data_IF_760873053528
#
_entry.id   IF_760873053528
#
_cell.length_a   1.000
_cell.length_b   1.000
_cell.length_c   1.000
_cell.angle_alpha   90.00
_cell.angle_beta   90.00
_cell.angle_gamma   90.00
#
_symmetry.space_group_name_H-M   'P 1'
#
loop_
_entity.id
_entity.type
_entity.pdbx_description
1 polymer ?
#
# COMPACT_ATOMS: atom_id res chain seq x y z
N UNK A 1 12.09 -25.74 8.89
CA UNK A 1 10.60 -25.85 8.27
C UNK A 1 10.78 -24.47 7.25
N UNK A 2 10.30 -24.81 5.35
CA UNK A 2 10.57 -24.20 4.40
C UNK A 2 9.71 -22.77 4.96
N UNK A 3 10.11 -21.35 4.67
CA UNK A 3 9.19 -20.14 4.98
C UNK A 3 8.37 -19.85 3.80
N UNK A 4 7.13 -20.26 3.32
CA UNK A 4 6.33 -19.90 2.62
C UNK A 4 5.88 -18.91 3.03
N UNK A 5 6.59 -17.57 2.66
CA UNK A 5 6.06 -16.30 2.39
C UNK A 5 5.64 -16.40 0.76
N UNK A 6 4.91 -16.57 0.23
CA UNK A 6 4.35 -16.40 -1.15
C UNK A 6 4.10 -14.66 -0.64
N UNK A 7 4.46 -14.28 -1.60
CA UNK A 7 4.40 -12.95 -1.81
C UNK A 7 2.90 -12.76 -2.30
N UNK A 8 1.65 -12.25 -1.35
CA UNK A 8 0.45 -12.01 -1.81
C UNK A 8 0.70 -10.78 -2.37
N UNK A 9 0.27 -10.91 -4.06
CA UNK A 9 0.22 -9.41 -4.67
C UNK A 9 -0.52 -8.93 -4.07
N UNK A 10 -0.33 -7.34 -3.92
CA UNK A 10 -1.14 -6.57 -3.74
C UNK A 10 -2.30 -6.47 -4.41
N UNK A 11 -3.37 -5.63 -4.20
CA UNK A 11 -4.79 -5.44 -4.29
C UNK A 11 -4.54 -4.65 -5.57
N UNK A 12 -3.81 -4.13 -5.65
CA UNK A 12 -3.55 -3.28 -6.97
C UNK A 12 -2.93 -4.16 -8.38
N UNK A 13 -1.99 -4.37 -7.63
CA UNK A 13 -1.05 -5.41 -8.48
C UNK A 13 -2.26 -6.72 -8.86
N UNK A 14 -3.10 -7.26 -8.25
CA UNK A 14 -4.28 -8.20 -8.69
C UNK A 14 -4.87 -7.50 -9.56
N UNK A 15 -5.54 -6.41 -9.43
CA UNK A 15 -6.79 -5.48 -10.31
C UNK A 15 -5.72 -5.09 -11.67
N UNK A 16 -4.52 -4.77 -11.78
CA UNK A 16 -3.53 -4.63 -12.32
C UNK A 16 -3.58 -5.71 -13.74
N UNK A 17 -3.26 -7.09 -13.09
CA UNK A 17 -3.31 -8.40 -13.91
C UNK A 17 -4.99 -8.52 -14.40
N UNK A 18 -5.47 -8.32 -14.15
CA UNK A 18 -6.84 -8.28 -14.21
C UNK A 18 -7.56 -7.80 -15.41
N UNK A 19 -6.58 -5.85 -15.77
CA UNK A 19 -6.97 -5.71 -16.82
C UNK A 19 -6.07 -6.00 -17.52
N UNK A 20 -5.11 -6.45 -17.78
CA UNK A 20 -4.05 -6.83 -18.47
C UNK A 20 -4.49 -7.90 -19.34
N UNK A 21 -4.83 -9.05 -18.31
CA UNK A 21 -5.77 -10.18 -19.05
C UNK A 21 -6.67 -9.44 -19.81
N UNK A 22 -7.89 -8.76 -19.67
CA UNK A 22 -8.74 -8.42 -20.09
C UNK A 22 -8.41 -7.59 -21.48
N UNK A 23 -7.14 -6.62 -21.19
CA UNK A 23 -6.58 -6.38 -23.06
C UNK A 23 -5.73 -6.94 -24.11
N UNK A 24 -5.55 -8.26 -23.31
CA UNK A 24 -4.99 -8.79 -23.64
C UNK A 24 -5.79 -10.00 -24.39
N UNK A 25 -6.85 -10.35 -23.66
CA UNK A 25 -7.74 -11.38 -24.26
C UNK A 25 -8.43 -10.57 -25.35
N UNK A 26 -9.07 -9.26 -25.55
CA UNK A 26 -9.39 -8.59 -26.68
C UNK A 26 -8.25 -8.12 -28.07
N UNK A 27 -7.63 -8.05 -27.59
CA UNK A 27 -6.24 -8.35 -28.84
C UNK A 27 -5.90 -9.22 -29.07
N UNK A 28 -6.13 -10.51 -28.77
CA UNK A 28 -6.07 -12.30 -29.10
C UNK A 28 -7.37 -12.06 -29.77
N UNK A 29 -8.19 -12.03 -29.14
CA UNK A 29 -9.76 -11.88 -29.78
C UNK A 29 -9.79 -11.19 -31.33
N UNK A 30 -9.15 -10.20 -31.65
CA UNK A 30 -9.45 -9.54 -32.52
C UNK A 30 -8.08 -9.45 -33.61
N UNK A 31 -7.01 -10.25 -33.18
CA UNK A 31 -5.89 -10.77 -33.92
C UNK A 31 -6.34 -11.97 -34.42
N UNK A 32 -6.89 -12.37 -33.60
CA UNK A 32 -7.86 -14.86 -34.29
C UNK A 32 -8.45 -13.70 -35.84
N UNK A 33 -9.79 -12.96 -35.27
CA UNK A 33 -10.71 -12.58 -36.42
C UNK A 33 -9.58 -11.90 -37.53
N UNK A 34 -8.99 -11.24 -37.65
CA UNK A 34 -8.49 -10.84 -38.97
C UNK A 34 -7.46 -11.62 -39.43
N UNK A 35 -6.87 -12.73 -38.75
CA UNK A 35 -5.93 -14.02 -39.13
C UNK A 35 -7.31 -14.83 -39.73
N UNK A 36 -8.33 -15.17 -39.28
CA UNK A 36 -9.19 -15.57 -39.79
C UNK A 36 -9.75 -15.65 -41.21
N UNK A 37 -9.84 -14.01 -41.49
CA UNK A 37 -10.29 -13.72 -42.58
C UNK A 37 -9.22 -13.67 -43.80
N UNK A 38 -7.99 -13.26 -43.45
CA UNK A 38 -7.02 -13.79 -44.16
C UNK A 38 -6.52 -15.05 -44.48
N UNK A 39 -6.60 -15.73 -43.32
CA UNK A 39 -6.58 -17.30 -44.10
C UNK A 39 -7.11 -18.43 -44.53
N UNK A 40 -8.56 -17.67 -44.23
CA UNK A 40 -9.74 -18.63 -44.97
C UNK A 40 -10.03 -19.11 -45.92
N UNK A 41 -8.69 -17.92 -46.72
CA UNK A 41 -8.89 -18.05 -48.38
C UNK A 41 -10.29 -17.58 -49.35
N UNK A 42 -11.54 -17.33 -48.34
CA UNK A 42 -12.87 -16.40 -48.57
C UNK A 42 -12.57 -15.03 -48.85
N UNK A 43 -12.05 -14.32 -48.73
CA UNK A 43 -11.61 -12.94 -49.17
C UNK A 43 -10.98 -13.02 -50.68
N UNK A 44 -9.81 -14.06 -50.59
CA UNK A 44 -9.32 -14.21 -51.99
C UNK A 44 -9.83 -14.82 -53.16
N UNK A 45 -11.08 -15.37 -52.78
CA UNK A 45 -11.85 -16.66 -53.41
C UNK A 45 -12.77 -15.33 -53.84
N UNK A 46 -13.59 -14.48 -52.93
CA UNK A 46 -14.66 -13.66 -53.42
C UNK A 46 -13.70 -12.16 -54.10
N UNK A 47 -12.99 -12.18 -53.81
CA UNK A 47 -12.03 -10.98 -55.26
C UNK A 47 -11.56 -11.41 -56.39
N UNK A 48 -11.42 -12.93 -56.82
CA UNK A 48 -11.18 -13.49 -57.35
C UNK A 48 -12.32 -14.00 -58.60
N UNK A 49 -13.21 -14.07 -57.53
CA UNK A 49 -14.73 -14.30 -58.51
C UNK A 49 -15.49 -13.64 -59.19
N UNK A 50 -15.39 -12.19 -58.28
CA UNK A 50 -15.93 -11.04 -58.67
C UNK A 50 -15.24 -10.23 -59.93
N UNK A 51 -13.73 -10.77 -59.97
CA UNK A 51 -12.90 -10.01 -60.61
C UNK A 51 -13.25 -11.12 -62.29
N UNK A 52 -13.51 -12.12 -61.91
CA UNK A 52 -13.62 -13.61 -63.23
C UNK A 52 -15.45 -12.89 -63.86
N UNK A 53 -16.53 -12.70 -62.98
CA UNK A 53 -17.41 -12.06 -63.70
C UNK A 53 -17.26 -10.67 -64.25
N UNK A 54 -16.66 -9.72 -63.99
CA UNK A 54 -16.68 -8.48 -64.36
C UNK A 54 -15.90 -8.83 -66.09
N UNK A 55 -14.82 -9.51 -66.01
CA UNK A 55 -14.17 -9.66 -66.94
C UNK A 55 -15.11 -10.24 -68.49
N UNK A 56 -15.35 -11.33 -68.14
CA UNK A 56 -16.45 -11.88 -69.04
C UNK A 56 -17.55 -11.22 -69.12
N UNK A 57 -18.08 -10.47 -68.54
CA UNK A 57 -19.13 -9.39 -68.47
C UNK A 57 -18.90 -8.14 -69.28
N UNK A 58 -17.23 -7.83 -69.55
CA UNK A 58 -16.65 -6.97 -70.27
C UNK A 58 -15.86 -6.79 -71.63
N UNK A 59 -16.09 -8.13 -71.66
CA UNK A 59 -14.47 -8.56 -72.84
C UNK A 59 -14.89 -9.67 -73.24
N UNK A 60 -14.45 -9.95 -74.78
CA UNK A 60 -14.53 -11.13 -75.18
C UNK A 60 -13.96 -12.60 -75.07
N UNK A 61 -14.91 -13.61 -75.22
CA UNK A 61 -13.91 -14.92 -74.34
C UNK A 61 -13.03 -15.09 -74.65
N UNK A 62 -12.58 -15.14 -76.21
CA UNK A 62 -10.81 -15.48 -76.54
C UNK A 62 -9.66 -14.31 -76.16
N UNK A 63 -10.42 -12.89 -75.44
CA UNK A 63 -9.10 -12.20 -74.51
C UNK A 63 -9.08 -12.43 -73.19
N UNK A 64 -10.34 -13.11 -72.54
CA UNK A 64 -10.68 -13.77 -71.55
C UNK A 64 -9.54 -14.90 -71.02
N UNK A 65 -9.61 -15.85 -72.30
CA UNK A 65 -8.77 -17.09 -72.20
C UNK A 65 -7.63 -17.15 -72.34
N UNK A 66 -6.94 -15.65 -73.21
CA UNK A 66 -5.53 -15.39 -73.62
C UNK A 66 -4.98 -14.30 -72.18
N UNK A 67 -5.94 -14.04 -71.39
CA UNK A 67 -4.99 -13.55 -69.71
C UNK A 67 -5.38 -14.42 -69.35
N UNK A 68 -6.03 -15.87 -69.06
CA UNK A 68 -5.27 -17.11 -68.31
C UNK A 68 -5.88 -16.78 -66.91
N UNK A 69 -6.23 -18.05 -66.47
CA UNK A 69 -6.89 -17.87 -65.25
C UNK A 69 -5.56 -17.99 -64.12
N UNK A 70 -4.60 -18.45 -64.09
CA UNK A 70 -3.25 -18.67 -63.42
C UNK A 70 -2.84 -17.26 -63.69
N UNK A 71 -2.72 -16.39 -64.27
CA UNK A 71 -2.22 -14.81 -64.44
C UNK A 71 -3.02 -14.22 -63.01
N UNK A 72 -4.32 -14.30 -63.04
CA UNK A 72 -5.34 -14.10 -62.53
C UNK A 72 -5.09 -14.20 -61.17
N UNK A 73 -4.80 -15.24 -60.89
CA UNK A 73 -4.60 -16.40 -59.26
C UNK A 73 -3.30 -15.34 -58.85
N UNK A 74 -2.23 -15.08 -59.75
CA UNK A 74 -1.00 -14.88 -59.27
C UNK A 74 -0.85 -13.47 -58.58
N UNK A 75 -1.56 -12.47 -59.97
CA UNK A 75 -2.06 -11.02 -59.89
C UNK A 75 -3.01 -11.09 -58.50
N UNK A 76 -4.11 -11.36 -57.84
CA UNK A 76 -4.99 -11.48 -56.68
C UNK A 76 -3.87 -12.27 -55.49
N UNK A 77 -2.95 -13.08 -55.08
CA UNK A 77 -2.82 -13.71 -54.47
C UNK A 77 -1.02 -12.86 -53.70
N UNK A 78 -0.30 -12.38 -54.34
CA UNK A 78 1.23 -12.01 -54.04
C UNK A 78 -0.09 -10.14 -53.44
N UNK A 79 -0.49 -8.98 -53.72
CA UNK A 79 -0.78 -8.90 -52.84
C UNK A 79 -1.74 -8.94 -51.62
N UNK A 80 -2.80 -9.61 -51.98
CA UNK A 80 -3.11 -10.23 -50.43
C UNK A 80 -2.26 -11.00 -49.29
N UNK A 81 -1.11 -11.83 -50.19
CA UNK A 81 -0.16 -12.35 -48.49
C UNK A 81 0.35 -11.22 -48.40
N UNK A 82 0.82 -10.38 -48.60
CA UNK A 82 1.79 -8.99 -48.55
C UNK A 82 1.34 -7.94 -47.57
N UNK A 83 -0.27 -8.38 -47.62
CA UNK A 83 -0.92 -7.18 -46.88
C UNK A 83 -1.49 -7.74 -45.31
N UNK A 84 -1.86 -9.24 -45.77
CA UNK A 84 -1.88 -10.12 -44.46
C UNK A 84 -0.09 -10.37 -43.49
N UNK A 85 0.94 -10.13 -44.20
CA UNK A 85 2.17 -10.44 -43.23
C UNK A 85 2.34 -8.88 -42.94
N UNK A 86 1.82 -8.13 -43.26
CA UNK A 86 1.82 -6.63 -42.68
C UNK A 86 0.78 -5.62 -41.59
N UNK A 87 -0.34 -7.17 -41.41
CA UNK A 87 -1.26 -7.01 -40.72
C UNK A 87 -1.00 -7.93 -39.68
N UNK A 88 -0.30 -9.07 -39.45
CA UNK A 88 0.89 -10.02 -38.35
C UNK A 88 1.50 -9.20 -37.60
N UNK A 89 2.38 -8.27 -38.57
CA UNK A 89 3.69 -7.50 -38.24
C UNK A 89 2.98 -6.39 -37.36
N UNK A 90 2.13 -5.96 -37.77
CA UNK A 90 1.41 -4.93 -37.11
C UNK A 90 0.80 -4.99 -35.57
N UNK A 91 0.17 -6.38 -35.66
CA UNK A 91 -0.60 -7.43 -34.47
C UNK A 91 0.62 -7.91 -33.17
N UNK A 92 1.71 -7.68 -33.80
CA UNK A 92 2.85 -8.37 -33.31
C UNK A 92 3.86 -7.29 -32.53
N UNK A 93 3.40 -6.42 -33.31
CA UNK A 93 4.03 -4.87 -32.73
C UNK A 93 3.00 -4.23 -31.32
N UNK A 94 1.92 -4.40 -31.76
CA UNK A 94 1.00 -4.00 -30.66
C UNK A 94 1.09 -4.99 -29.39
N UNK A 95 1.05 -5.57 -29.89
CA UNK A 95 1.22 -7.15 -28.51
C UNK A 95 2.67 -6.67 -27.72
N UNK A 96 3.73 -6.46 -28.25
CA UNK A 96 4.77 -5.93 -27.74
C UNK A 96 4.66 -5.36 -27.13
N UNK A 97 3.99 -3.54 -27.56
CA UNK A 97 3.76 -2.72 -26.65
C UNK A 97 3.37 -3.07 -25.53
N UNK A 98 2.05 -3.79 -25.39
CA UNK A 98 1.27 -4.14 -24.38
C UNK A 98 1.88 -4.17 -23.48
N UNK A 99 2.65 -5.63 -23.76
CA UNK A 99 3.86 -6.32 -22.61
C UNK A 99 4.65 -5.42 -21.85
N UNK A 100 5.23 -4.45 -23.24
CA UNK A 100 6.02 -3.63 -22.86
C UNK A 100 5.63 -2.29 -21.31
N UNK A 101 4.53 -2.36 -21.66
CA UNK A 101 3.22 -1.29 -21.01
C UNK A 101 3.29 -1.62 -19.64
N UNK A 102 3.00 -2.92 -19.51
CA UNK A 102 2.41 -3.85 -18.35
C UNK A 102 4.19 -3.69 -17.47
N UNK A 103 5.12 -4.22 -17.84
CA UNK A 103 6.35 -4.44 -17.65
C UNK A 103 6.66 -3.20 -17.21
N UNK A 104 6.97 -1.88 -17.74
CA UNK A 104 7.24 -0.64 -17.14
C UNK A 104 6.33 -0.41 -16.09
N UNK A 105 4.95 0.03 -16.33
CA UNK A 105 3.58 0.23 -14.76
C UNK A 105 3.35 -0.41 -14.15
N UNK A 106 4.52 -2.03 -13.82
CA UNK A 106 4.48 -2.80 -12.98
C UNK A 106 5.71 -1.89 -12.01
N UNK A 107 6.89 -2.10 -12.61
CA UNK A 107 8.02 -1.51 -12.13
C UNK A 107 8.30 0.17 -11.95
N UNK A 108 7.71 0.48 -12.18
CA UNK A 108 7.38 2.34 -12.23
C UNK A 108 6.42 2.65 -11.36
N UNK A 109 5.04 1.74 -11.32
CA UNK A 109 4.52 2.94 -10.24
C UNK A 109 3.96 1.57 -9.10
N UNK A 110 3.75 0.27 -9.22
CA UNK A 110 3.08 -0.56 -8.76
C UNK A 110 4.15 -1.10 -7.87
N UNK A 111 5.04 -1.14 -8.27
CA UNK A 111 6.18 -1.71 -7.11
C UNK A 111 7.30 -0.56 -5.93
N UNK A 112 7.08 0.41 -6.53
CA UNK A 112 7.14 1.99 -5.60
C UNK A 112 5.93 2.00 -4.39
N UNK A 113 4.44 1.99 -4.87
CA UNK A 113 3.85 1.76 -4.15
C UNK A 113 3.34 0.66 -3.44
N UNK A 114 3.85 -0.40 -3.57
CA UNK A 114 3.56 -1.07 -3.02
C UNK A 114 4.89 -1.07 -1.60
N UNK A 115 5.83 -0.87 -2.20
CA UNK A 115 6.74 -0.16 -1.07
C UNK A 115 6.67 0.59 0.48
N UNK A 116 5.96 2.05 -0.53
CA UNK A 116 5.28 3.02 0.54
C UNK A 116 4.29 2.34 1.08
N UNK A 117 3.37 1.18 0.96
CA UNK A 117 2.41 1.34 1.84
C UNK A 117 3.00 0.43 2.80
N UNK A 118 4.17 -0.47 2.53
CA UNK A 118 4.79 -1.04 3.69
C UNK A 118 5.23 -0.97 4.46
N UNK A 119 6.37 0.20 4.03
CA UNK A 119 6.96 0.93 5.03
C UNK A 119 5.83 1.71 5.79
N UNK A 120 4.91 2.51 5.44
CA UNK A 120 3.78 3.65 6.46
C UNK A 120 3.22 2.78 6.89
N UNK A 121 2.58 1.40 6.78
CA UNK A 121 2.08 0.40 7.98
C UNK A 121 3.11 0.22 9.61
N UNK A 122 4.38 0.03 8.91
CA UNK A 122 4.93 0.09 9.90
C UNK A 122 5.21 1.28 11.23
N UNK A 123 5.38 2.62 9.81
CA UNK A 123 5.35 3.60 10.83
C UNK A 123 4.28 3.82 11.76
N UNK A 124 2.51 3.38 10.79
CA UNK A 124 1.61 3.44 11.59
C UNK A 124 1.08 2.78 13.21
N UNK A 125 2.14 1.64 12.74
CA UNK A 125 2.58 0.19 13.91
C UNK A 125 3.49 0.90 14.79
N UNK A 126 3.98 1.89 14.89
CA UNK A 126 4.65 2.76 15.89
C UNK A 126 6.46 2.78 15.70
N UNK A 127 6.37 1.68 14.88
CA UNK A 127 8.43 1.89 14.02
C UNK A 127 8.81 3.28 13.53
N UNK A 128 8.99 4.07 13.83
CA UNK A 128 9.17 5.27 13.95
C UNK A 128 10.50 5.46 12.61
N UNK A 129 11.51 4.21 13.01
CA UNK A 129 12.86 4.38 12.26
C UNK A 129 13.12 3.52 11.27
N UNK A 130 12.11 3.19 10.65
CA UNK A 130 11.96 2.83 9.41
C UNK A 130 11.81 4.26 8.54
N UNK A 131 11.92 4.04 7.04
CA UNK A 131 12.22 5.77 5.96
C UNK A 131 11.48 4.88 4.99
N UNK A 132 10.64 5.79 4.53
CA UNK A 132 10.02 5.06 3.50
C UNK A 132 11.21 5.43 2.24
N UNK A 133 11.12 4.25 0.78
CA UNK A 133 12.26 4.78 -0.25
C UNK A 133 11.95 5.59 -1.10
N UNK A 134 12.93 6.50 -1.74
CA UNK A 134 12.13 7.51 -2.77
C UNK A 134 12.51 7.03 -3.72
N UNK A 135 12.49 6.40 -4.58
CA UNK A 135 12.57 5.65 -6.08
C UNK A 135 11.78 5.93 -7.44
N UNK A 136 11.60 7.70 -7.09
CA UNK A 136 11.18 8.06 -8.73
C UNK A 136 11.35 9.73 -8.47
N UNK A 137 11.18 10.60 -9.23
CA UNK A 137 11.27 12.25 -8.68
C UNK A 137 9.50 12.83 -9.47
N UNK A 138 9.12 11.75 -9.48
CA UNK A 138 7.48 12.50 -10.18
C UNK A 138 6.55 12.64 -8.49
N UNK A 139 5.42 12.63 -8.56
CA UNK A 139 4.13 12.50 -7.60
C UNK A 139 4.27 11.31 -6.51
N UNK A 140 4.73 9.74 -7.21
CA UNK A 140 5.51 8.87 -6.36
C UNK A 140 6.22 9.04 -5.39
N UNK A 141 7.40 9.84 -6.11
CA UNK A 141 9.11 10.36 -4.94
C UNK A 141 7.92 11.28 -4.27
N UNK A 142 7.80 12.09 -4.64
CA UNK A 142 7.03 13.31 -3.77
C UNK A 142 6.12 13.09 -2.50
N UNK A 143 5.55 11.89 -2.72
CA UNK A 143 4.56 11.17 -1.69
C UNK A 143 5.04 10.70 -0.70
N UNK A 144 6.48 9.69 -0.98
CA UNK A 144 7.04 9.23 -0.44
C UNK A 144 8.04 10.36 0.54
N UNK A 145 8.31 11.14 -0.12
CA UNK A 145 9.46 12.35 0.66
C UNK A 145 8.11 13.37 2.30
N UNK A 146 7.56 13.09 1.39
CA UNK A 146 5.67 13.73 2.60
C UNK A 146 5.80 12.78 3.58
N UNK A 147 5.41 11.67 3.65
CA UNK A 147 5.69 10.27 4.69
C UNK A 147 6.83 10.60 5.38
N UNK A 148 8.12 10.92 4.89
CA UNK A 148 9.28 10.98 5.43
C UNK A 148 9.27 11.81 6.79
N UNK A 149 8.94 13.33 6.00
CA UNK A 149 8.92 14.78 6.75
C UNK A 149 7.86 13.99 7.84
N UNK A 150 6.96 13.72 7.71
CA UNK A 150 5.93 13.27 8.87
C UNK A 150 6.72 12.59 9.70
N UNK A 151 7.39 11.16 9.22
CA UNK A 151 7.83 10.54 9.92
C UNK A 151 9.07 11.15 11.13
N UNK A 152 9.65 12.08 10.46
CA UNK A 152 10.68 13.16 11.28
C UNK A 152 9.84 13.56 12.24
N UNK A 153 8.76 14.65 11.73
CA UNK A 153 8.14 15.44 13.00
C UNK A 153 7.78 14.29 14.06
N UNK A 154 7.22 13.29 13.70
CA UNK A 154 6.72 12.51 14.64
C UNK A 154 7.81 11.57 15.83
N UNK A 155 8.37 11.60 15.39
CA UNK A 155 9.97 10.98 15.79
C UNK A 155 10.28 13.07 16.99
N UNK A 156 10.29 13.94 16.37
CA UNK A 156 10.55 14.57 17.21
C UNK A 156 9.28 15.13 18.03
N UNK A 157 8.56 14.56 17.76
CA UNK A 157 7.74 15.30 19.12
C UNK A 157 7.48 14.16 19.94
N UNK A 158 7.63 13.53 19.81
CA UNK A 158 8.24 11.92 20.73
C UNK A 158 9.42 12.11 21.70
N UNK A 159 10.43 12.84 21.07
CA UNK A 159 11.39 12.99 21.35
C UNK A 159 11.36 14.20 22.59
N UNK A 160 10.46 15.14 22.40
CA UNK A 160 10.00 16.52 23.11
C UNK A 160 9.27 15.93 24.43
N UNK A 161 8.43 15.04 24.13
CA UNK A 161 7.86 14.63 25.25
C UNK A 161 8.81 13.88 26.38
N UNK A 162 9.66 12.67 25.65
CA UNK A 162 10.53 12.38 26.66
C UNK A 162 11.48 13.25 27.44
N UNK A 163 11.62 14.36 26.54
CA UNK A 163 12.53 15.66 27.53
C UNK A 163 12.05 16.36 28.23
N UNK A 164 10.40 16.48 28.04
CA UNK A 164 9.48 16.84 29.70
C UNK A 164 9.29 16.02 30.13
N UNK A 165 9.33 15.00 29.98
CA UNK A 165 9.25 13.61 30.97
C UNK A 165 10.52 13.36 32.35
N UNK A 166 11.80 13.75 31.25
CA UNK A 166 13.27 13.98 32.20
C UNK A 166 12.81 15.30 33.26
N UNK A 167 12.63 16.58 32.64
CA UNK A 167 12.56 17.84 33.26
C UNK A 167 11.82 17.69 34.46
N UNK A 168 10.56 17.02 33.76
CA UNK A 168 9.40 17.01 35.05
C UNK A 168 10.04 15.84 36.41
N UNK A 169 10.40 15.01 36.13
CA UNK A 169 11.02 13.67 36.95
C UNK A 169 12.24 14.56 38.02
N UNK A 170 12.71 15.16 37.28
CA UNK A 170 14.25 16.61 37.61
C UNK A 170 13.49 17.22 38.57
N UNK A 171 12.49 18.00 38.37
CA UNK A 171 11.60 18.92 39.24
C UNK A 171 11.43 18.60 40.51
N UNK A 172 10.26 17.34 40.19
CA UNK A 172 9.77 16.62 41.32
C UNK A 172 11.03 15.96 42.51
N UNK A 173 12.12 15.67 42.00
CA UNK A 173 12.93 15.15 43.35
C UNK A 173 13.41 16.41 43.68
N UNK A 174 14.06 18.04 43.47
CA UNK A 174 14.29 19.24 44.01
C UNK A 174 12.84 19.54 44.86
N UNK A 175 11.74 19.02 44.42
CA UNK A 175 10.54 19.66 45.71
C UNK A 175 10.84 18.42 46.43
N UNK A 176 11.02 17.29 46.39
CA UNK A 176 11.18 16.45 47.37
C UNK A 176 12.28 17.01 48.41
N UNK A 177 13.10 16.70 47.95
CA UNK A 177 14.74 17.18 48.33
C UNK A 177 14.60 18.59 49.23
N UNK A 178 13.88 19.62 49.19
CA UNK A 178 13.52 20.53 49.40
C UNK A 178 12.44 20.50 50.88
N UNK A 179 11.20 19.15 50.42
CA UNK A 179 10.68 18.95 51.93
C UNK A 179 10.96 18.24 52.63
N UNK A 180 12.08 17.62 52.14
CA UNK A 180 12.92 16.79 53.00
C UNK A 180 14.35 17.57 53.95
N UNK A 181 14.58 18.70 53.61
CA UNK A 181 15.12 19.90 54.33
C UNK A 181 14.64 20.71 55.16
N UNK A 182 13.00 20.87 54.63
CA UNK A 182 12.09 21.72 55.04
C UNK A 182 11.63 20.90 56.53
N UNK A 183 11.40 19.67 56.77
CA UNK A 183 11.15 18.85 57.85
C UNK A 183 12.41 18.25 58.63
N UNK A 184 13.55 18.63 58.46
CA UNK A 184 14.65 19.10 59.33
C UNK A 184 14.61 20.46 60.00
N UNK A 185 14.06 21.13 59.23
CA UNK A 185 13.59 22.64 59.80
C UNK A 185 13.00 22.61 60.82
N UNK A 186 12.23 21.81 61.46
CA UNK A 186 11.18 21.92 61.53
C UNK A 186 11.64 21.65 63.42
N UNK A 187 12.78 21.41 63.46
CA UNK A 187 13.49 20.94 64.55
C UNK A 187 13.99 22.36 65.27
N UNK A 188 13.92 23.62 63.89
CA UNK A 188 14.66 24.48 64.60
C UNK A 188 13.82 25.99 64.75
N UNK A 189 12.56 25.87 65.59
CA UNK A 189 12.49 27.26 65.98
C UNK A 189 12.35 28.62 65.35
N UNK A 190 10.82 28.43 64.51
CA UNK A 190 9.96 30.16 64.87
C UNK A 190 11.05 31.06 64.36
N UNK A 191 9.88 31.93 63.69
CA UNK A 191 10.43 33.25 62.98
C UNK A 191 11.08 33.25 61.37
N UNK A 192 9.84 33.66 60.45
CA UNK A 192 9.60 34.99 59.73
C UNK A 192 8.59 35.16 59.24
N UNK A 193 8.06 36.21 60.25
CA UNK A 193 6.79 37.42 59.47
C UNK A 193 7.35 37.85 59.07
N UNK A 194 7.70 38.06 57.74
CA UNK A 194 8.05 38.79 56.62
C UNK A 194 7.59 38.36 55.19
N UNK A 195 6.59 38.46 54.45
CA UNK A 195 6.27 38.70 53.53
C UNK A 195 5.93 37.70 52.48
N UNK A 196 6.81 36.46 52.42
CA UNK A 196 5.75 35.27 51.95
C UNK A 196 4.91 34.21 52.22
N UNK A 197 3.76 33.57 51.25
CA UNK A 197 3.03 32.98 50.81
C UNK A 197 2.87 32.58 52.38
N UNK A 198 1.35 32.57 53.15
CA UNK A 198 0.98 31.64 53.93
C UNK A 198 0.94 29.93 53.80
N UNK A 199 1.83 29.71 54.75
CA UNK A 199 1.60 28.29 55.48
C UNK A 199 0.89 27.17 54.82
N UNK A 200 -0.45 27.57 55.17
CA UNK A 200 -1.78 26.60 54.29
C UNK A 200 -1.85 26.74 52.99
N UNK A 201 -2.00 27.95 52.25
CA UNK A 201 -1.40 28.13 50.75
C UNK A 201 -0.32 27.16 50.14
N UNK A 202 0.77 27.12 51.00
CA UNK A 202 1.90 25.99 50.66
C UNK A 202 1.50 25.02 50.57
N UNK A 203 0.77 24.31 51.91
CA UNK A 203 0.39 22.90 52.42
C UNK A 203 -0.86 22.98 50.99
N UNK A 204 -1.24 23.27 50.53
CA UNK A 204 -2.78 23.32 50.04
C UNK A 204 -1.60 23.43 48.38
N UNK A 205 -0.95 23.91 47.97
CA UNK A 205 -0.37 23.96 46.50
C UNK A 205 0.46 22.60 47.26
N UNK A 206 1.14 22.54 47.92
CA UNK A 206 1.66 20.84 47.87
C UNK A 206 0.68 19.68 47.90
N UNK A 207 -0.44 19.91 48.43
CA UNK A 207 -1.72 18.50 48.44
C UNK A 207 -1.77 18.45 47.09
N UNK A 208 -2.20 19.66 46.19
CA UNK A 208 -2.62 19.91 44.69
C UNK A 208 -1.33 19.80 43.93
N UNK A 209 -0.18 19.50 43.82
CA UNK A 209 1.04 18.97 43.42
C UNK A 209 1.14 17.26 43.74
N UNK A 210 0.68 16.74 44.88
CA UNK A 210 0.68 15.25 45.24
C UNK A 210 -0.79 15.10 44.56
N UNK A 211 -1.11 15.67 43.91
CA UNK A 211 -2.79 15.13 43.72
C UNK A 211 -2.27 14.97 41.76
N UNK A 212 -1.62 15.84 41.61
CA UNK A 212 -1.12 16.02 39.93
C UNK A 212 -0.15 14.90 39.84
N UNK A 213 0.54 14.85 40.70
CA UNK A 213 1.61 13.19 40.66
C UNK A 213 1.16 12.19 40.58
N UNK A 214 0.06 11.61 41.61
CA UNK A 214 -0.86 10.69 41.53
C UNK A 214 -1.41 10.21 40.09
N UNK A 215 -2.00 11.46 39.38
CA UNK A 215 -2.78 11.53 38.05
C UNK A 215 -1.83 10.95 37.15
N UNK A 216 -0.43 11.61 37.33
CA UNK A 216 0.61 11.55 36.15
C UNK A 216 0.71 9.81 36.37
N UNK A 217 1.22 9.35 37.08
CA UNK A 217 1.40 8.04 37.57
C UNK A 217 0.41 7.25 37.37
N UNK A 218 -1.02 7.53 37.68
CA UNK A 218 -1.89 6.85 36.98
C UNK A 218 -1.88 6.92 35.27
N UNK A 219 -1.84 8.12 34.76
CA UNK A 219 -1.84 8.18 33.29
C UNK A 219 -0.58 7.24 32.53
N UNK A 220 0.80 7.18 33.08
CA UNK A 220 1.64 6.51 32.98
C UNK A 220 1.51 5.12 33.02
N UNK A 221 0.77 4.99 33.81
CA UNK A 221 0.35 3.29 34.22
C UNK A 221 -0.93 2.93 33.07
N UNK A 222 -1.48 3.63 32.92
CA UNK A 222 -3.07 3.41 31.96
C UNK A 222 -2.34 3.79 30.51
N UNK A 223 -0.69 4.32 30.73
CA UNK A 223 0.10 4.76 29.29
C UNK A 223 0.86 3.27 28.96
N UNK A 224 1.43 2.19 29.87
CA UNK A 224 2.45 1.46 30.00
C UNK A 224 1.01 0.16 30.16
N UNK A 225 -0.23 0.00 30.61
CA UNK A 225 -1.27 -0.76 30.32
C UNK A 225 -1.96 -0.74 28.97
N UNK A 226 -1.98 0.10 28.06
CA UNK A 226 -2.18 0.16 27.04
C UNK A 226 -1.13 0.14 26.02
N UNK A 227 0.40 0.27 26.33
CA UNK A 227 1.58 -0.81 25.38
C UNK A 227 1.65 -2.00 25.68
N UNK A 228 1.34 -2.63 26.46
CA UNK A 228 0.95 -3.78 27.29
C UNK A 228 -0.12 -4.75 26.48
N UNK A 229 -1.19 -3.75 26.43
CA UNK A 229 -2.62 -4.24 25.64
C UNK A 229 -1.83 -4.31 24.20
N UNK A 230 -1.37 -3.22 23.67
CA UNK A 230 -1.00 -3.08 22.36
C UNK A 230 -0.27 -4.12 21.70
N UNK A 231 0.81 -4.57 22.79
CA UNK A 231 1.66 -5.56 22.71
C UNK A 231 1.20 -6.86 22.51
N UNK A 232 -0.07 -6.92 23.63
CA UNK A 232 -0.13 -8.79 23.89
C UNK A 232 -1.25 -8.91 22.39
N UNK A 233 -1.89 -7.49 22.11
CA UNK A 233 -2.81 -7.97 20.98
C UNK A 233 -2.41 -8.02 19.42
N UNK A 234 -1.02 -8.07 19.25
CA UNK A 234 0.32 -7.91 18.45
C UNK A 234 0.68 -9.68 18.21
N UNK A 235 1.07 -9.79 19.66
CA UNK A 235 1.66 -11.17 19.72
C UNK A 235 0.50 -12.19 19.81
N UNK A 236 -0.08 -11.98 20.44
CA UNK A 236 -1.64 -12.78 19.52
C UNK A 236 -2.18 -12.64 18.97
N UNK A 237 -1.63 -13.35 17.97
CA UNK A 237 -2.06 -13.43 16.84
C UNK A 237 -3.38 -14.59 16.57
N UNK A 238 -4.85 -14.06 17.07
CA UNK A 238 -6.18 -14.89 17.58
C UNK A 238 -5.72 -16.41 16.67
N UNK A 239 -5.64 -17.66 17.39
CA UNK A 239 -5.83 -18.76 16.48
C UNK A 239 -7.32 -18.83 15.88
N UNK A 240 -7.13 -19.02 14.55
CA UNK A 240 -8.81 -18.95 14.10
C UNK A 240 -10.09 -20.59 14.59
N UNK A 241 -9.32 -21.25 16.08
CA UNK A 241 -9.92 -22.14 16.52
C UNK A 241 -10.34 -22.04 17.55
N UNK A 242 -10.75 -20.92 18.27
CA UNK A 242 -11.16 -20.62 19.26
C UNK A 242 -12.19 -20.66 19.30
N UNK A 243 -13.09 -22.41 19.84
CA UNK A 243 -14.95 -22.28 19.65
C UNK A 243 -15.47 -21.19 20.65
N UNK A 244 -16.56 -21.32 20.40
CA UNK A 244 -17.39 -20.59 20.72
C UNK A 244 -17.65 -20.75 22.62
N UNK A 245 -17.56 -22.42 23.04
CA UNK A 245 -17.70 -22.87 23.84
C UNK A 245 -16.57 -21.99 25.09
N UNK A 246 -15.63 -21.90 24.46
CA UNK A 246 -14.32 -21.54 25.19
C UNK A 246 -14.80 -20.37 25.59
N UNK A 247 -15.36 -19.28 25.24
CA UNK A 247 -15.28 -18.11 25.12
C UNK A 247 -16.20 -17.61 25.94
N UNK A 248 -17.42 -18.76 25.88
CA UNK A 248 -18.68 -18.66 27.05
C UNK A 248 -17.85 -18.75 28.37
N UNK A 249 -17.04 -20.06 28.48
CA UNK A 249 -16.63 -20.40 30.03
C UNK A 249 -15.63 -19.64 30.66
N UNK A 250 -14.90 -18.91 29.80
CA UNK A 250 -13.64 -18.09 29.98
C UNK A 250 -14.61 -16.56 30.90
N UNK A 251 -15.92 -16.35 30.11
CA UNK A 251 -16.71 -15.05 30.17
C UNK A 251 -17.43 -15.46 31.82
N UNK A 252 -17.96 -16.62 31.99
CA UNK A 252 -18.02 -17.28 33.16
C UNK A 252 -17.90 -17.08 34.17
N UNK A 253 -16.46 -17.42 33.98
CA UNK A 253 -15.46 -17.74 35.11
C UNK A 253 -15.25 -16.21 35.26
N UNK A 254 -15.06 -15.32 34.83
CA UNK A 254 -14.43 -13.81 35.42
C UNK A 254 -15.72 -13.18 35.90
N UNK A 255 -17.01 -13.54 35.64
CA UNK A 255 -18.76 -12.95 36.07
C UNK A 255 -18.61 -13.85 37.14
N UNK A 256 -18.27 -14.92 37.87
CA UNK A 256 -18.69 -16.01 39.31
C UNK A 256 -17.63 -15.44 40.20
N UNK A 257 -16.57 -14.69 40.21
CA UNK A 257 -15.36 -14.17 40.87
C UNK A 257 -16.07 -12.87 42.07
N UNK A 258 -16.72 -12.32 41.23
CA UNK A 258 -17.15 -10.82 42.05
C UNK A 258 -18.96 -11.01 42.81
N UNK A 259 -19.36 -12.15 43.30
CA UNK A 259 -19.98 -12.50 44.02
C UNK A 259 -19.41 -12.92 45.40
#
# INVERSE_FOLDING_TARGET
MHNNNKKEFSRLRKKLILYFILISVVSISVSAEIIFEFSSGRLKNEIRENLIVTLSSSVSPAIVQKVGVDNLDSAVSRPLSTLRNRMILLLLVIFACIVGAFVLFTRDIVSPMDSIVDATKKIADGDLTVSVPVMSDDEIGQIARLINDMNVNLQDMVMQIRSEIVRHKKKIREATDKIIFMGHVESAVEIIDNRRMKLSDFKKMIRLSGDVVKLLEQMLEDLSALETFVRMYKTYAIRPDIEQKEIDSVINEYFDDDE
#
